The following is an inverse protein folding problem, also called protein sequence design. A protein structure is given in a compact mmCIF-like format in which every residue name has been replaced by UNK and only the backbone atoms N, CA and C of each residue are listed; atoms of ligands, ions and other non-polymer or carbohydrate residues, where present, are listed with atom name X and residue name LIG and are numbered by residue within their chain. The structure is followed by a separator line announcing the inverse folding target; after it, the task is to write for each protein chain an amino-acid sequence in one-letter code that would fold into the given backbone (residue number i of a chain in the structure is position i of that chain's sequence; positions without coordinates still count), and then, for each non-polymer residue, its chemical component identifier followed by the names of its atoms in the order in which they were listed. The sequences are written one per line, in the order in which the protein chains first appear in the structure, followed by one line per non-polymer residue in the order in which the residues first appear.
data_IF_144707143197
#
_entry.id   IF_144707143197
#
_cell.length_a   1.000
_cell.length_b   1.000
_cell.length_c   1.000
_cell.angle_alpha   90.00
_cell.angle_beta   90.00
_cell.angle_gamma   90.00
#
_symmetry.space_group_name_H-M   'P 1'
#
loop_
_entity.id
_entity.type
_entity.pdbx_description
1 polymer ?
#
# COMPACT_ATOMS: atom_id res chain seq x y z
N UNK A 1 12.88 8.38 -3.42
CA UNK A 1 11.33 7.72 -3.22
C UNK A 1 10.43 7.51 -1.99
N UNK A 2 9.48 8.42 -1.52
CA UNK A 2 9.17 8.17 -0.41
C UNK A 2 9.07 7.51 0.27
N UNK A 3 7.85 6.15 -1.08
CA UNK A 3 7.17 4.85 -0.57
C UNK A 3 8.50 3.92 -0.24
N UNK A 4 10.17 3.89 -1.09
CA UNK A 4 11.39 3.54 -0.05
C UNK A 4 11.76 3.66 1.44
N UNK A 5 11.60 5.18 1.50
CA UNK A 5 11.96 5.50 3.18
C UNK A 5 10.90 4.82 3.73
N UNK A 6 9.63 4.92 3.97
CA UNK A 6 8.94 4.44 4.42
C UNK A 6 8.86 2.97 4.52
N UNK A 7 9.16 2.07 3.55
CA UNK A 7 9.44 0.90 3.38
C UNK A 7 10.77 0.36 4.65
N UNK A 8 11.73 1.42 4.53
CA UNK A 8 12.70 1.42 5.62
C UNK A 8 12.31 1.73 7.05
N UNK A 9 11.56 2.45 7.05
CA UNK A 9 10.68 3.00 8.45
C UNK A 9 10.29 1.96 9.19
N UNK A 10 9.67 1.07 8.17
CA UNK A 10 8.71 0.02 9.16
C UNK A 10 9.50 -1.05 9.12
N UNK A 11 10.81 -1.25 8.33
CA UNK A 11 11.62 -2.43 8.84
C UNK A 11 12.31 -2.29 9.77
N UNK A 12 12.72 -0.83 10.21
CA UNK A 12 13.21 -0.59 11.36
C UNK A 12 12.38 -0.65 12.69
N UNK A 13 11.15 -0.08 12.77
CA UNK A 13 10.43 -0.22 13.58
C UNK A 13 9.97 -1.37 14.70
N UNK A 14 9.47 -2.53 13.51
CA UNK A 14 9.20 -3.49 13.36
C UNK A 14 9.86 -4.99 12.84
N UNK A 15 10.19 -6.18 13.85
CA UNK A 15 11.21 -7.06 12.86
C UNK A 15 10.56 -7.83 12.27
N UNK A 16 10.66 -7.67 11.05
CA UNK A 16 9.91 -8.14 9.97
C UNK A 16 8.57 -7.34 9.34
N UNK A 17 8.42 -6.06 9.47
CA UNK A 17 7.54 -5.19 8.83
C UNK A 17 8.33 -4.56 7.65
N UNK A 18 6.75 -4.34 6.87
CA UNK A 18 6.80 -3.80 5.65
C UNK A 18 5.84 -3.18 5.60
N UNK A 19 5.51 -2.26 4.45
CA UNK A 19 4.70 -1.67 4.25
C UNK A 19 3.91 -2.62 3.88
N UNK A 20 1.84 -2.31 3.80
CA UNK A 20 1.17 -3.05 3.80
C UNK A 20 1.31 -3.55 2.21
N UNK A 21 1.39 -4.89 2.11
CA UNK A 21 0.83 -5.64 0.95
C UNK A 21 -0.14 -6.70 0.64
N UNK A 22 -0.78 -6.28 0.00
CA UNK A 22 -2.15 -7.47 0.13
C UNK A 22 -1.97 -8.90 -1.33
N UNK A 23 -2.05 -9.80 -0.49
CA UNK A 23 -2.43 -11.20 -1.01
C UNK A 23 -3.49 -11.81 -0.83
N UNK A 24 -4.58 -11.82 -0.61
CA UNK A 24 -6.10 -12.13 -0.35
C UNK A 24 -6.79 -11.16 -0.25
N UNK A 25 -8.26 -11.67 -0.70
CA UNK A 25 -9.42 -10.83 -0.89
C UNK A 25 -9.75 -10.34 0.69
N UNK A 26 -9.43 -11.37 1.53
CA UNK A 26 -9.90 -11.18 3.07
C UNK A 26 -8.98 -10.45 3.98
N UNK A 27 -7.68 -10.16 3.67
CA UNK A 27 -6.92 -9.32 4.20
C UNK A 27 -7.40 -7.82 3.50
N UNK A 28 -7.49 -8.10 2.27
CA UNK A 28 -8.07 -6.29 1.78
C UNK A 28 -8.90 -5.71 2.95
N UNK A 29 -10.07 -6.52 3.05
CA UNK A 29 -11.02 -6.15 3.72
C UNK A 29 -10.80 -5.74 4.91
N UNK A 30 -10.23 -6.51 6.20
CA UNK A 30 -9.42 -6.33 6.72
C UNK A 30 -8.77 -4.77 7.33
N UNK A 31 -7.91 -4.78 6.05
CA UNK A 31 -6.84 -3.54 6.20
C UNK A 31 -7.69 -2.39 5.96
N UNK A 32 -8.79 -2.35 5.06
CA UNK A 32 -9.81 -1.32 4.53
C UNK A 32 -10.64 -0.81 6.12
N UNK A 33 -11.11 -2.37 6.71
CA UNK A 33 -12.05 -1.79 8.12
C UNK A 33 -10.94 -0.80 8.94
N UNK A 34 -9.29 -1.63 9.54
CA UNK A 34 -8.75 -0.97 10.51
C UNK A 34 -7.96 0.50 9.46
N UNK A 35 -7.91 0.67 8.06
CA UNK A 35 -7.68 2.25 7.63
C UNK A 35 -8.83 2.89 8.00
N UNK A 36 -10.13 2.55 7.78
CA UNK A 36 -11.05 3.00 7.97
C UNK A 36 -11.55 3.65 9.64
N UNK A 37 -11.12 2.61 10.69
CA UNK A 37 -11.00 3.18 12.03
C UNK A 37 -10.32 4.39 12.40
N UNK A 38 -8.75 4.43 12.10
CA UNK A 38 -8.11 5.28 12.44
C UNK A 38 -8.06 6.67 11.33
N UNK A 39 -8.28 6.18 10.25
CA UNK A 39 -8.60 7.32 9.08
C UNK A 39 -9.80 7.58 8.42
N UNK A 40 -10.14 8.94 8.93
CA UNK A 40 -11.63 9.08 7.93
C UNK A 40 -11.21 10.17 6.95
N UNK A 41 -10.30 10.65 6.84
CA UNK A 41 -10.39 11.65 5.28
C UNK A 41 -8.99 11.57 4.66
N UNK A 42 -7.91 11.15 5.07
CA UNK A 42 -6.63 11.23 4.85
C UNK A 42 -6.06 10.47 3.93
N UNK A 43 -5.49 10.04 2.40
CA UNK A 43 -5.21 8.82 2.05
C UNK A 43 -4.18 8.04 3.13
N UNK A 44 -4.15 6.97 2.39
CA UNK A 44 -3.03 6.30 3.00
C UNK A 44 -1.97 5.36 2.28
N UNK A 45 -0.85 5.39 2.34
CA UNK A 45 0.28 4.53 1.69
C UNK A 45 0.38 3.02 1.59
N UNK A 46 0.45 2.82 0.77
CA UNK A 46 0.46 1.19 0.64
C UNK A 46 1.70 1.11 0.36
N UNK A 47 2.32 -0.53 0.57
CA UNK A 47 3.95 -1.11 -0.10
C UNK A 47 3.57 -1.22 -1.79
N UNK A 48 2.61 -0.51 -2.49
CA UNK A 48 2.94 -0.62 -3.85
C UNK A 48 3.09 0.36 -4.53
N UNK A 49 4.19 -0.02 -5.24
CA UNK A 49 4.44 1.06 -6.52
C UNK A 49 5.00 0.75 -7.93
N UNK A 50 4.86 1.48 -8.95
CA UNK A 50 5.23 1.40 -10.39
C UNK A 50 6.85 1.51 -10.61
N UNK A 51 7.15 0.33 -11.20
CA UNK A 51 8.57 0.18 -11.57
C UNK A 51 8.49 0.49 -12.76
N UNK A 52 9.72 1.53 -13.51
CA UNK A 52 9.77 2.10 -14.50
C UNK A 52 10.52 1.14 -15.29
N UNK A 53 11.23 0.35 -15.23
CA UNK A 53 12.28 -0.32 -15.64
C UNK A 53 11.40 -2.07 -16.43
N UNK A 54 10.66 -2.59 -15.45
CA UNK A 54 9.71 -3.65 -15.70
C UNK A 54 8.25 -3.10 -16.44
N UNK A 55 8.05 -1.85 -16.04
CA UNK A 55 6.59 -1.12 -16.43
C UNK A 55 5.49 -1.97 -16.04
N UNK A 56 6.00 -2.72 -14.66
CA UNK A 56 4.92 -2.70 -13.86
C UNK A 56 4.37 -2.32 -12.27
N UNK A 57 3.50 -2.64 -11.94
CA UNK A 57 3.27 -2.31 -10.32
C UNK A 57 4.00 -3.37 -9.30
N UNK A 58 4.81 -3.16 -8.36
CA UNK A 58 4.69 -4.56 -7.22
C UNK A 58 4.83 -4.02 -6.09
N UNK A 59 4.57 -5.08 -5.78
CA UNK A 59 4.84 -4.63 -3.62
C UNK A 59 6.16 -4.76 -3.48
N UNK A 60 6.64 -3.76 -2.38
CA UNK A 60 7.98 -3.97 -1.81
C UNK A 60 8.04 -4.79 -0.99
N UNK A 61 7.49 -6.09 -0.66
CA UNK A 61 8.23 -7.31 -0.74
C UNK A 61 8.52 -8.33 -1.80
N UNK A 62 8.16 -7.57 -3.01
CA UNK A 62 8.99 -8.21 -4.43
C UNK A 62 7.95 -8.70 -4.92
N UNK A 63 7.11 -8.87 -4.87
CA UNK A 63 5.63 -9.73 -5.56
C UNK A 63 4.95 -8.94 -6.83
N UNK A 64 4.60 -8.97 -7.53
CA UNK A 64 4.01 -8.64 -8.96
C UNK A 64 2.45 -8.31 -8.24
N UNK A 65 2.08 -7.24 -8.63
CA UNK A 65 0.69 -7.26 -8.66
C UNK A 65 -0.52 -7.56 -9.17
N UNK A 66 -1.28 -8.27 -8.55
CA UNK A 66 -2.29 -8.68 -9.29
C UNK A 66 -3.72 -8.12 -9.07
N UNK A 67 -4.35 -7.60 -9.89
CA UNK A 67 -5.66 -6.49 -9.79
C UNK A 67 -6.61 -7.36 -9.40
N UNK A 68 -7.01 -8.85 -9.62
CA UNK A 68 -7.91 -9.69 -9.04
C UNK A 68 -7.31 -10.98 -8.65
N UNK A 69 -7.81 -11.44 -7.80
CA UNK A 69 -9.09 -10.81 -6.62
C UNK A 69 -8.27 -10.41 -5.08
N UNK A 70 -7.04 -9.45 -5.05
CA UNK A 70 -6.35 -8.90 -4.42
C UNK A 70 -7.16 -7.81 -3.46
N UNK A 71 -6.60 -6.75 -4.18
CA UNK A 71 -7.09 -5.34 -4.03
C UNK A 71 -7.05 -4.68 -5.26
N UNK A 72 -8.08 -3.80 -6.01
CA UNK A 72 -8.86 -3.65 -6.63
C UNK A 72 -8.10 -2.45 -7.08
N UNK A 73 -7.19 -1.82 -8.45
CA UNK A 73 -6.80 -0.56 -8.53
C UNK A 73 -7.55 -0.16 -9.58
N UNK A 74 -7.84 1.44 -9.13
CA UNK A 74 -8.52 2.57 -10.45
C UNK A 74 -7.40 3.06 -11.31
N UNK A 75 -6.37 2.38 -11.27
CA UNK A 75 -5.50 2.63 -12.49
C UNK A 75 -4.42 3.97 -11.90
N UNK A 76 -3.58 4.01 -12.52
CA UNK A 76 -1.86 5.41 -12.29
C UNK A 76 -3.13 6.34 -12.41
N UNK A 77 -3.48 7.17 -11.79
CA UNK A 77 -3.93 8.63 -12.07
C UNK A 77 -2.73 9.43 -11.68
N UNK A 78 -1.68 9.24 -11.94
CA UNK A 78 -0.32 10.32 -11.87
C UNK A 78 0.33 9.54 -10.55
N UNK A 79 2.10 9.64 -10.90
CA UNK A 79 2.74 9.69 -10.01
C UNK A 79 2.95 8.01 -10.21
N UNK A 80 4.14 7.25 -8.56
CA UNK A 80 4.49 5.95 -8.96
C UNK A 80 4.30 5.38 -7.57
N UNK A 81 3.28 6.25 -6.60
CA UNK A 81 3.11 4.95 -5.28
C UNK A 81 1.60 5.05 -5.21
N UNK A 82 1.07 3.99 -4.40
CA UNK A 82 0.06 3.81 -4.44
C UNK A 82 -0.36 3.90 -3.05
N UNK A 83 -1.98 4.54 -3.26
CA UNK A 83 -2.37 4.91 -2.23
C UNK A 83 -4.11 4.19 -1.90
N UNK A 84 -4.40 4.13 -0.58
CA UNK A 84 -5.89 3.68 -0.28
C UNK A 84 -6.65 5.47 -0.20
N UNK A 85 -8.06 5.27 -1.00
CA UNK A 85 -8.56 6.62 -0.63
C UNK A 85 -9.61 6.26 -0.28
N UNK A 86 -10.50 7.50 1.10
CA UNK A 86 -11.31 7.54 1.74
C UNK A 86 -12.60 7.75 0.76
N UNK A 87 -12.40 8.09 -0.77
CA UNK A 87 -13.38 8.55 -1.86
C UNK A 87 -14.04 6.75 -1.99
N UNK A 88 -12.80 6.21 -1.83
CA UNK A 88 -13.22 4.55 -1.87
C UNK A 88 -13.34 3.82 -0.67
N UNK A 89 -13.42 4.58 0.36
CA UNK A 89 -13.99 3.62 1.40
C UNK A 89 -12.52 2.88 2.32
N UNK A 90 -11.71 3.19 1.51
CA UNK A 90 -10.52 2.89 1.55
C UNK A 90 -10.16 1.22 0.96
N UNK A 91 -11.30 0.68 0.06
CA UNK A 91 -11.48 -0.44 -0.49
C UNK A 91 -10.66 -0.54 -1.99
N UNK A 92 -10.17 0.63 -2.72
CA UNK A 92 -9.16 0.80 -3.77
C UNK A 92 -8.09 1.42 -3.69
N UNK A 93 -7.32 1.16 -4.28
CA UNK A 93 -6.04 2.06 -4.46
C UNK A 93 -5.95 2.76 -5.81
N UNK A 94 -5.05 3.71 -5.50
CA UNK A 94 -4.72 5.04 -6.75
C UNK A 94 -3.43 5.21 -6.47
N UNK A 95 -3.01 5.97 -7.56
CA UNK A 95 -1.39 6.47 -7.30
C UNK A 95 -1.44 7.99 -7.49
N UNK A 96 -0.20 8.40 -6.50
CA UNK A 96 0.23 9.85 -6.29
C UNK A 96 2.12 9.31 -6.52
N UNK A 97 2.23 10.99 -6.10
CA UNK A 97 3.36 11.31 -6.17
C UNK A 97 4.18 10.97 -5.09
N UNK A 98 5.41 10.04 -5.26
CA UNK A 98 6.02 9.53 -4.06
C UNK A 98 6.45 10.09 -3.20
N UNK A 99 6.32 11.63 -3.45
CA UNK A 99 7.30 12.78 -2.64
C UNK A 99 6.00 13.07 -1.82
N UNK A 100 4.64 13.04 -1.93
CA UNK A 100 3.65 13.43 -0.91
C UNK A 100 4.05 12.83 0.37
N UNK A 101 3.22 13.53 1.72
CA UNK A 101 3.38 12.80 2.92
C UNK A 101 1.88 12.72 2.85
N UNK A 102 2.04 11.25 3.26
CA UNK A 102 0.41 10.94 3.67
C UNK A 102 0.90 9.56 5.01
N UNK A 103 -0.39 9.36 5.60
CA UNK A 103 -0.18 8.42 6.64
C UNK A 103 0.04 6.95 5.58
N UNK A 104 0.66 6.19 6.26
CA UNK A 104 1.01 4.92 6.00
C UNK A 104 0.69 3.73 6.94
N UNK A 105 0.42 2.37 6.60
CA UNK A 105 0.57 1.21 7.04
C UNK A 105 0.91 0.34 7.36
N UNK A 106 1.79 -0.36 8.69
CA UNK A 106 3.19 -1.32 8.35
C UNK A 106 2.18 -2.38 8.38
N UNK A 107 2.68 -3.35 8.13
CA UNK A 107 2.35 -5.07 8.24
C UNK A 107 3.46 -5.64 8.25
N UNK A 108 3.42 -6.49 9.60
CA UNK A 108 4.48 -7.66 10.01
C UNK A 108 3.90 -9.08 10.12
N UNK A 109 4.67 -9.91 9.50
CA UNK A 109 4.60 -11.04 9.88
C UNK A 109 5.10 -11.67 11.42
N UNK A 110 4.02 -11.70 12.33
CA UNK A 110 3.94 -12.14 13.67
C UNK A 110 5.19 -13.55 13.22
N UNK A 111 6.02 -13.62 14.24
CA UNK A 111 6.97 -14.52 14.33
C UNK A 111 6.17 -15.96 14.67
N UNK A 112 6.24 -17.16 13.95
CA UNK A 112 5.66 -18.41 14.58
C UNK A 112 6.66 -18.92 15.27
#
# INVERSE_FOLDING_TARGET
MLCVSLQEHCQNSYSGGHLAWVEEPKEAATLSQVVMYYQRTQPVWLGLHYLRQSRDWRWTHGEKYNDLPTLPGNGARGGSCALLTWSSSFTVWSSADCDRRHHFICKFMPLQ
#
